data_IF_736220834093
#
_entry.id   IF_736220834093
#
_cell.length_a   1.000
_cell.length_b   1.000
_cell.length_c   1.000
_cell.angle_alpha   90.00
_cell.angle_beta   90.00
_cell.angle_gamma   90.00
#
_symmetry.space_group_name_H-M   'P 1'
#
loop_
_entity.id
_entity.type
_entity.pdbx_description
1 polymer ?
#
# COMPACT_ATOMS: atom_id res chain seq x y z
N UNK A 1 13.73 -0.08 -10.29
CA UNK A 1 13.43 -0.91 -9.40
C UNK A 1 14.75 -2.22 -8.62
N UNK A 2 15.43 -2.41 -9.51
CA UNK A 2 16.11 -3.51 -9.54
C UNK A 2 17.05 -2.40 -8.53
N UNK A 3 17.49 -1.88 -8.78
CA UNK A 3 18.88 -0.82 -8.48
C UNK A 3 18.51 -0.63 -6.77
N UNK A 4 17.30 -0.09 -6.59
CA UNK A 4 16.72 0.18 -4.64
C UNK A 4 16.47 -1.09 -4.37
N UNK A 5 16.27 -2.13 -5.16
CA UNK A 5 16.40 -3.62 -4.44
C UNK A 5 18.02 -4.29 -4.18
N UNK A 6 18.54 -3.96 -4.84
CA UNK A 6 19.88 -3.99 -4.52
C UNK A 6 20.88 -3.33 -3.56
N UNK A 7 20.66 -1.97 -3.31
CA UNK A 7 20.96 -1.36 -2.75
C UNK A 7 20.31 -1.66 -1.23
N UNK A 8 19.06 -1.99 -1.12
CA UNK A 8 18.25 -2.07 0.01
C UNK A 8 19.08 -3.58 0.94
N UNK A 9 19.23 -4.53 0.15
CA UNK A 9 19.72 -5.99 0.12
C UNK A 9 21.07 -5.74 0.91
N UNK A 10 21.88 -5.21 -0.19
CA UNK A 10 23.61 -4.25 0.74
C UNK A 10 23.65 -3.87 1.93
N UNK A 11 22.87 -3.16 2.09
CA UNK A 11 22.87 -1.87 3.36
C UNK A 11 22.17 -2.43 4.37
N UNK A 12 21.10 -3.65 4.46
CA UNK A 12 20.60 -4.55 5.22
C UNK A 12 21.51 -5.66 5.72
N UNK A 13 21.71 -5.85 4.56
CA UNK A 13 23.20 -7.23 4.69
C UNK A 13 22.43 -8.65 4.55
N UNK A 14 21.59 -8.88 3.43
CA UNK A 14 20.51 -9.97 3.46
C UNK A 14 21.46 -10.72 2.18
N UNK A 15 21.51 -12.00 2.83
CA UNK A 15 22.70 -12.98 1.85
C UNK A 15 22.58 -13.42 0.78
N UNK A 16 22.81 -13.62 -0.39
CA UNK A 16 23.28 -13.32 -1.71
C UNK A 16 22.17 -15.17 -2.04
N UNK A 17 22.07 -15.47 -1.35
CA UNK A 17 21.62 -17.39 -1.61
C UNK A 17 20.14 -16.75 -1.13
N UNK A 18 19.67 -16.02 0.00
CA UNK A 18 18.56 -15.90 0.41
C UNK A 18 17.65 -14.99 -0.68
N UNK A 19 18.67 -13.99 -1.56
CA UNK A 19 18.09 -12.95 -2.40
C UNK A 19 18.09 -13.96 -3.77
N UNK A 20 18.48 -14.86 -4.14
CA UNK A 20 18.11 -15.77 -4.82
C UNK A 20 16.94 -16.57 -4.90
N UNK A 21 16.78 -17.40 -3.74
CA UNK A 21 16.19 -18.47 -3.47
C UNK A 21 14.12 -17.25 -2.89
N UNK A 22 14.65 -15.84 -2.70
CA UNK A 22 13.19 -15.32 -2.90
C UNK A 22 12.57 -15.55 -3.98
N UNK A 23 10.90 -15.39 -3.56
CA UNK A 23 10.04 -14.85 -4.41
C UNK A 23 9.56 -13.75 -4.29
N UNK A 24 9.38 -13.91 -2.27
CA UNK A 24 8.46 -12.83 -1.88
C UNK A 24 9.59 -11.63 -0.90
N UNK A 25 9.12 -10.64 -1.21
CA UNK A 25 10.33 -9.24 0.22
C UNK A 25 8.93 -8.83 0.76
N UNK A 26 8.77 -8.57 1.81
CA UNK A 26 7.76 -7.90 2.79
C UNK A 26 8.83 -6.42 3.26
N UNK A 27 8.06 -5.42 3.72
CA UNK A 27 9.03 -4.39 3.72
C UNK A 27 7.27 -4.19 4.78
N UNK A 28 8.01 -3.29 6.30
CA UNK A 28 7.33 -3.10 6.85
C UNK A 28 7.81 -1.92 7.62
N UNK A 29 7.17 -0.56 7.97
CA UNK A 29 7.58 0.41 8.67
C UNK A 29 6.91 0.34 10.37
N UNK A 30 7.84 0.70 10.94
CA UNK A 30 7.22 0.53 12.47
C UNK A 30 5.90 1.86 13.02
N UNK A 31 5.78 2.74 12.18
CA UNK A 31 5.13 3.91 12.59
C UNK A 31 3.79 4.25 11.08
N UNK A 32 3.77 3.00 10.53
CA UNK A 32 1.85 3.22 10.05
C UNK A 32 1.38 2.65 10.19
N UNK A 33 0.06 2.38 9.54
CA UNK A 33 -1.10 1.40 10.20
C UNK A 33 -0.83 0.22 11.02
N UNK A 34 -1.22 0.87 12.48
CA UNK A 34 -1.32 -0.39 13.64
C UNK A 34 -1.63 -1.29 13.27
N UNK A 35 -3.21 -1.21 12.46
CA UNK A 35 -3.42 -2.72 12.43
C UNK A 35 -2.95 -3.46 11.60
N UNK A 36 -2.39 -2.90 10.30
CA UNK A 36 -1.82 -3.74 9.27
C UNK A 36 -0.45 -4.09 9.42
N UNK A 37 0.63 -2.93 10.42
CA UNK A 37 1.61 -3.15 10.65
C UNK A 37 1.71 -4.85 12.14
N UNK A 38 0.69 -4.77 12.82
CA UNK A 38 0.26 -6.13 13.77
C UNK A 38 -0.50 -7.30 12.90
N UNK A 39 -1.07 -6.95 11.70
CA UNK A 39 -1.27 -8.54 11.17
C UNK A 39 0.24 -8.76 10.54
N UNK A 40 0.78 -8.07 9.97
CA UNK A 40 2.22 -8.68 9.53
C UNK A 40 3.10 -9.11 9.66
N UNK A 41 3.25 -8.42 11.16
CA UNK A 41 4.40 -8.49 12.05
C UNK A 41 3.71 -10.24 12.73
N UNK A 42 2.68 -10.39 12.92
CA UNK A 42 1.86 -11.76 13.38
C UNK A 42 2.27 -12.48 12.48
N UNK A 43 2.06 -12.45 11.34
CA UNK A 43 2.36 -13.52 10.24
C UNK A 43 3.82 -13.67 10.00
N UNK A 44 4.65 -13.20 10.55
CA UNK A 44 6.31 -13.13 9.83
C UNK A 44 6.41 -14.98 10.62
N UNK A 45 7.15 -15.57 9.50
CA UNK A 45 7.51 -17.44 9.79
C UNK A 45 8.42 -16.68 9.14
N UNK A 46 9.24 -18.50 9.69
CA UNK A 46 10.57 -18.41 8.49
C UNK A 46 10.42 -19.77 7.58
N UNK A 47 10.91 -18.99 6.45
CA UNK A 47 10.75 -19.46 5.17
C UNK A 47 12.10 -19.30 4.25
N UNK A 48 12.22 -19.95 3.45
CA UNK A 48 13.42 -19.45 1.80
C UNK A 48 12.85 -18.71 1.18
N UNK A 49 11.60 -19.11 0.79
CA UNK A 49 11.30 -17.83 -0.13
C UNK A 49 10.62 -16.48 0.35
N UNK A 50 10.40 -16.12 1.31
CA UNK A 50 10.58 -14.98 1.92
C UNK A 50 11.43 -14.13 2.65
N UNK A 51 11.25 -13.28 2.13
CA UNK A 51 12.37 -12.06 2.59
C UNK A 51 11.42 -11.08 3.92
N UNK A 52 11.76 -10.50 5.10
CA UNK A 52 11.40 -9.84 5.74
C UNK A 52 12.07 -8.85 6.02
N UNK A 53 11.92 -7.40 5.83
CA UNK A 53 12.58 -6.22 5.53
C UNK A 53 11.82 -5.30 6.93
N UNK A 54 12.12 -5.00 8.24
CA UNK A 54 11.86 -4.27 8.94
C UNK A 54 11.93 -2.56 9.26
N UNK A 55 11.89 -1.71 9.27
CA UNK A 55 12.36 -0.23 9.80
C UNK A 55 12.33 -0.52 10.81
N UNK A 56 13.11 -0.76 11.56
CA UNK A 56 13.27 -1.14 13.21
C UNK A 56 14.27 -0.39 14.12
N UNK A 57 14.63 0.27 15.27
CA UNK A 57 15.95 0.38 15.84
C UNK A 57 16.96 -0.46 16.05
N UNK A 58 16.39 -1.16 16.69
CA UNK A 58 16.98 -2.59 17.41
C UNK A 58 16.10 -4.22 17.89
N UNK A 59 17.20 -5.01 17.72
CA UNK A 59 16.19 -6.25 17.84
C UNK A 59 15.33 -5.80 19.20
N UNK A 60 15.22 -5.81 20.35
CA UNK A 60 14.95 -5.21 21.58
C UNK A 60 13.34 -4.55 21.28
N UNK A 61 13.53 -3.92 20.24
CA UNK A 61 12.24 -2.92 19.49
C UNK A 61 11.39 -4.09 18.83
N UNK A 62 12.30 -4.56 18.21
CA UNK A 62 11.47 -6.23 17.55
C UNK A 62 10.70 -6.77 17.76
N UNK A 63 11.49 -7.44 18.91
CA UNK A 63 10.69 -8.30 19.77
C UNK A 63 9.99 -8.06 20.58
N UNK A 64 9.91 -6.82 21.04
CA UNK A 64 8.59 -6.28 21.81
C UNK A 64 7.37 -5.75 21.02
N UNK A 65 7.84 -5.28 19.37
CA UNK A 65 6.43 -5.00 18.84
C UNK A 65 5.63 -6.23 18.22
N UNK A 66 6.77 -7.58 17.99
CA UNK A 66 6.20 -8.21 17.07
C UNK A 66 5.65 -9.34 17.72
N UNK A 67 6.05 -9.11 19.42
CA UNK A 67 6.21 -10.69 20.34
C UNK A 67 6.33 -11.78 19.79
N UNK A 68 7.48 -11.46 18.97
CA UNK A 68 8.45 -12.69 18.73
C UNK A 68 10.27 -12.88 18.79
N UNK A 69 10.29 -13.56 18.62
CA UNK A 69 12.10 -13.40 19.26
C UNK A 69 12.88 -13.00 17.96
N UNK A 70 13.39 -11.98 17.09
CA UNK A 70 14.47 -12.14 15.43
C UNK A 70 14.98 -13.22 15.66
N UNK A 71 16.03 -13.85 16.27
CA UNK A 71 17.24 -14.84 16.16
C UNK A 71 16.25 -16.15 15.77
N UNK A 72 15.19 -16.24 16.33
CA UNK A 72 14.75 -17.48 15.74
C UNK A 72 14.22 -17.19 14.06
N UNK A 73 14.53 -16.46 13.87
CA UNK A 73 13.86 -16.33 12.17
C UNK A 73 15.84 -15.71 11.12
N UNK A 74 15.98 -16.46 10.33
CA UNK A 74 16.94 -16.50 9.39
C UNK A 74 16.27 -15.61 8.38
N UNK A 75 15.23 -14.99 8.27
CA UNK A 75 14.47 -14.33 6.88
C UNK A 75 14.02 -13.04 7.44
N UNK A 76 14.52 -12.62 8.42
CA UNK A 76 13.83 -11.29 8.92
C UNK A 76 14.83 -10.53 9.05
N UNK A 77 15.36 -9.13 8.61
CA UNK A 77 16.02 -8.11 9.04
C UNK A 77 15.88 -7.24 9.19
N UNK A 78 16.52 -5.94 10.13
CA UNK A 78 16.04 -5.04 10.38
C UNK A 78 16.76 -4.01 9.58
N UNK A 79 16.12 -3.06 8.68
CA UNK A 79 16.66 -1.59 8.75
C UNK A 79 16.71 -0.31 9.51
N UNK A 80 17.99 -0.40 10.00
CA UNK A 80 18.32 0.40 11.13
C UNK A 80 18.43 1.72 10.65
N UNK A 81 18.57 1.70 9.39
CA UNK A 81 19.03 3.03 8.72
C UNK A 81 18.26 3.74 7.97
N UNK A 82 16.71 3.60 7.93
CA UNK A 82 16.21 4.04 7.37
C UNK A 82 15.60 3.66 6.17
N UNK A 83 16.82 3.17 5.26
CA UNK A 83 16.77 3.16 4.07
C UNK A 83 15.50 2.98 3.28
N UNK A 84 14.47 1.60 4.16
CA UNK A 84 13.61 1.46 2.82
C UNK A 84 12.65 2.96 3.04
N UNK A 85 12.88 3.94 3.53
CA UNK A 85 12.44 5.67 4.04
C UNK A 85 13.16 6.35 2.51
N UNK A 86 14.20 6.26 2.13
CA UNK A 86 14.97 6.56 1.84
C UNK A 86 14.31 6.26 0.11
N UNK A 87 14.70 4.90 -0.18
CA UNK A 87 14.48 4.23 -1.20
C UNK A 87 12.72 4.32 -1.72
N UNK A 88 12.13 4.64 -0.92
CA UNK A 88 10.03 5.12 -1.22
C UNK A 88 10.15 3.34 -1.18
N UNK A 89 10.12 2.57 -0.52
CA UNK A 89 10.08 0.90 -0.71
C UNK A 89 9.07 0.64 0.67
N UNK A 90 8.85 1.25 1.65
CA UNK A 90 7.51 1.20 2.25
C UNK A 90 6.66 2.45 2.91
N UNK A 91 6.09 2.29 3.25
CA UNK A 91 5.13 3.32 3.14
C UNK A 91 3.96 2.94 4.65
N UNK A 92 2.83 3.75 4.85
CA UNK A 92 2.49 3.63 6.37
C UNK A 92 1.59 2.29 6.31
N UNK A 93 1.21 1.58 4.78
CA UNK A 93 0.96 -0.05 5.05
C UNK A 93 2.08 -0.49 4.46
N UNK A 94 2.52 -1.83 5.22
CA UNK A 94 3.39 -2.83 4.59
C UNK A 94 3.26 -3.13 3.42
N UNK A 95 4.10 -3.53 2.45
CA UNK A 95 4.14 -4.06 1.23
C UNK A 95 4.51 -5.44 0.65
N UNK A 96 4.32 -5.80 -0.04
CA UNK A 96 4.90 -6.99 -0.76
C UNK A 96 5.27 -6.93 -2.05
N UNK A 97 6.87 -7.62 -2.31
CA UNK A 97 7.21 -7.15 -3.75
C UNK A 97 7.41 -8.57 -4.06
N UNK A 98 7.04 -9.20 -4.77
CA UNK A 98 7.29 -10.08 -6.17
C UNK A 98 8.79 -10.00 -6.41
N UNK A 99 9.50 -11.13 -6.21
CA UNK A 99 10.44 -11.21 -6.72
C UNK A 99 10.95 -12.28 -8.20
N UNK A 100 11.66 -12.09 -8.80
CA UNK A 100 12.34 -13.39 -9.55
C UNK A 100 13.83 -13.42 -9.66
N UNK A 101 14.43 -14.75 -9.33
CA UNK A 101 16.02 -14.63 -9.20
C UNK A 101 16.44 -13.41 -8.27
N UNK A 102 15.93 -12.42 -7.47
CA UNK A 102 16.26 -11.29 -6.97
C UNK A 102 16.13 -9.92 -7.57
N UNK A 103 15.27 -10.37 -8.88
CA UNK A 103 14.79 -9.32 -9.41
C UNK A 103 13.15 -8.80 -9.01
N UNK A 104 12.86 -7.46 -9.17
CA UNK A 104 11.58 -6.92 -9.20
C UNK A 104 10.84 -7.53 -10.53
N UNK A 105 9.65 -7.81 -10.13
CA UNK A 105 8.53 -8.03 -10.90
C UNK A 105 7.29 -6.93 -10.66
N UNK A 106 6.13 -7.32 -9.50
CA UNK A 106 5.88 -6.46 -8.90
C UNK A 106 5.78 -6.00 -7.48
N UNK A 107 4.39 -5.45 -7.41
CA UNK A 107 4.42 -5.08 -5.43
C UNK A 107 2.97 -4.67 -5.25
N UNK A 108 2.65 -4.89 -4.25
CA UNK A 108 1.50 -5.01 -3.77
C UNK A 108 1.41 -4.48 -1.67
N UNK A 109 0.22 -4.21 -1.57
CA UNK A 109 0.20 -3.72 -0.29
C UNK A 109 -0.19 -5.35 0.57
N UNK A 110 0.28 -5.11 1.69
CA UNK A 110 0.22 -6.59 2.21
C UNK A 110 -1.16 -6.38 2.77
N UNK A 111 -1.76 -7.70 2.53
CA UNK A 111 -3.39 -8.13 2.82
C UNK A 111 -4.25 -8.24 1.75
N UNK A 112 -3.74 -7.14 0.25
CA UNK A 112 -3.77 -7.62 -0.79
C UNK A 112 -3.60 -8.93 -1.24
N UNK A 113 -3.48 -9.63 -1.19
CA UNK A 113 -2.78 -11.06 -1.92
C UNK A 113 -3.35 -11.46 -2.55
N UNK A 114 -3.83 -11.27 -3.89
CA UNK A 114 -4.04 -12.31 -4.79
C UNK A 114 -2.61 -12.40 -5.95
N UNK A 115 -1.96 -13.49 -5.41
CA UNK A 115 -0.62 -13.75 -6.55
C UNK A 115 -0.91 -14.82 -7.49
N UNK A 116 -1.78 -14.21 -8.32
CA UNK A 116 -1.88 -14.83 -9.94
C UNK A 116 -2.23 -13.85 -10.90
N UNK A 117 -0.73 -13.32 -11.75
CA UNK A 117 -0.76 -13.09 -12.94
C UNK A 117 -0.94 -11.97 -13.25
N UNK A 118 0.23 -10.72 -13.92
CA UNK A 118 -0.16 -9.27 -14.04
C UNK A 118 -1.33 -8.86 -13.90
N UNK A 119 -1.87 -8.40 -11.69
CA UNK A 119 -2.91 -7.24 -11.52
C UNK A 119 -2.57 -5.94 -12.26
N UNK A 120 -3.08 -6.19 -13.67
CA UNK A 120 -3.39 -5.11 -14.54
C UNK A 120 -4.58 -4.37 -14.15
N UNK A 121 -5.03 -3.96 -12.76
CA UNK A 121 -5.97 -2.99 -12.36
C UNK A 121 -5.49 -1.97 -13.00
N UNK A 122 -6.24 -1.41 -13.82
CA UNK A 122 -6.32 -0.20 -13.76
C UNK A 122 -7.64 0.82 -13.98
N UNK A 123 -7.47 1.99 -13.31
CA UNK A 123 -8.93 2.85 -13.01
C UNK A 123 -8.75 3.79 -13.86
N UNK A 124 -10.01 4.42 -14.57
CA UNK A 124 -9.43 5.77 -15.41
C UNK A 124 -10.70 6.45 -14.48
N UNK A 125 -10.71 7.69 -14.98
CA UNK A 125 -12.02 8.49 -14.52
C UNK A 125 -11.81 9.37 -15.40
N UNK A 126 -13.66 9.82 -15.54
CA UNK A 126 -13.74 10.79 -16.29
C UNK A 126 -13.09 12.36 -16.94
N UNK A 127 -12.67 12.30 -15.72
CA UNK A 127 -12.14 13.72 -15.38
C UNK A 127 -11.26 13.74 -14.21
N UNK A 128 -9.89 14.60 -13.79
CA UNK A 128 -9.21 14.67 -12.76
C UNK A 128 -9.53 16.15 -11.94
N UNK A 129 -9.89 16.73 -12.50
CA UNK A 129 -10.68 18.09 -12.35
C UNK A 129 -11.92 18.58 -12.67
N UNK A 130 -12.87 19.19 -11.98
CA UNK A 130 -14.26 19.80 -11.98
C UNK A 130 -14.19 21.32 -11.44
N UNK A 131 -14.74 22.22 -12.48
CA UNK A 131 -15.02 23.53 -12.22
C UNK A 131 -16.46 23.93 -12.04
N UNK A 132 -16.41 24.04 -10.89
CA UNK A 132 -17.68 24.09 -10.42
C UNK A 132 -18.85 25.69 -10.44
N UNK A 133 -17.50 26.54 -11.27
CA UNK A 133 -18.19 27.69 -11.44
C UNK A 133 -18.20 28.70 -10.06
N UNK A 134 -19.14 29.57 -10.46
CA UNK A 134 -19.36 30.29 -9.33
C UNK A 134 -20.37 29.94 -8.65
N UNK A 135 -20.44 29.44 -7.52
CA UNK A 135 -21.38 28.68 -6.56
C UNK A 135 -21.97 29.69 -5.28
N UNK A 136 -22.86 29.82 -4.95
CA UNK A 136 -23.53 30.41 -3.98
C UNK A 136 -23.19 29.43 -2.60
N UNK A 137 -22.46 30.51 -1.68
CA UNK A 137 -22.49 30.08 -0.27
C UNK A 137 -23.61 28.88 0.66
N UNK A 138 -24.57 29.19 -0.23
CA UNK A 138 -25.84 28.41 0.55
C UNK A 138 -26.65 27.68 -0.37
N UNK A 139 -25.99 27.16 -1.64
CA UNK A 139 -26.19 26.27 -2.49
C UNK A 139 -25.21 24.95 -2.14
N UNK A 140 -25.57 23.65 -2.34
CA UNK A 140 -25.16 22.46 -2.66
C UNK A 140 -24.78 22.36 -4.19
N UNK A 141 -23.67 21.79 -3.97
CA UNK A 141 -23.37 21.46 -5.59
C UNK A 141 -23.15 19.82 -5.30
N UNK A 142 -23.58 19.34 -6.30
CA UNK A 142 -23.55 17.94 -6.66
C UNK A 142 -22.63 17.44 -7.61
N UNK A 143 -21.61 16.65 -7.21
CA UNK A 143 -20.36 16.28 -8.37
C UNK A 143 -20.52 14.94 -8.73
N UNK A 144 -20.54 14.42 -9.96
CA UNK A 144 -20.42 13.32 -10.06
C UNK A 144 -19.10 12.44 -11.04
N UNK A 145 -18.35 11.65 -10.53
CA UNK A 145 -17.20 10.55 -11.23
C UNK A 145 -17.80 9.97 -11.73
N UNK A 146 -17.43 9.50 -12.79
CA UNK A 146 -17.36 8.09 -13.26
C UNK A 146 -15.98 7.73 -13.59
N UNK A 147 -15.73 6.15 -12.72
CA UNK A 147 -14.66 5.57 -12.41
C UNK A 147 -14.85 4.54 -13.37
N UNK A 148 -13.70 4.26 -13.85
CA UNK A 148 -14.04 2.51 -15.35
C UNK A 148 -13.15 1.57 -14.61
N UNK A 149 -12.95 0.72 -14.57
CA UNK A 149 -12.28 -0.63 -14.52
C UNK A 149 -11.79 -0.87 -15.95
N UNK A 150 -10.63 -0.51 -16.29
CA UNK A 150 -10.04 -0.98 -17.58
C UNK A 150 -9.04 -1.95 -17.65
N UNK A 151 -9.06 -2.55 -16.52
CA UNK A 151 -8.36 -3.69 -16.07
C UNK A 151 -8.63 -5.04 -16.31
N UNK A 152 -8.37 -6.18 -15.50
CA UNK A 152 -8.99 -7.60 -16.13
C UNK A 152 -9.54 -8.07 -14.56
N UNK A 153 -9.30 -7.38 -13.75
CA UNK A 153 -9.36 -7.29 -12.26
C UNK A 153 -10.82 -6.99 -11.84
N UNK A 154 -11.26 -7.28 -10.92
CA UNK A 154 -12.55 -6.81 -9.76
C UNK A 154 -11.25 -5.47 -9.09
N UNK A 155 -11.69 -4.46 -9.30
CA UNK A 155 -11.71 -3.46 -7.88
C UNK A 155 -12.29 -2.92 -6.98
N UNK A 156 -11.06 -3.47 -5.90
CA UNK A 156 -12.23 -3.64 -4.60
C UNK A 156 -11.90 -2.20 -4.52
N UNK A 157 -12.93 -0.90 -3.68
CA UNK A 157 -12.62 0.33 -2.67
C UNK A 157 -12.71 -0.27 -1.26
N UNK A 158 -11.84 0.05 -0.68
CA UNK A 158 -11.88 -0.18 0.80
C UNK A 158 -11.94 0.89 1.60
N UNK A 159 -11.40 1.95 0.66
CA UNK A 159 -11.57 3.40 1.44
C UNK A 159 -11.56 4.25 0.85
N UNK A 160 -12.34 5.67 1.23
CA UNK A 160 -12.09 7.24 -0.31
C UNK A 160 -11.97 7.98 1.10
N UNK A 161 -10.55 8.75 1.00
CA UNK A 161 -10.29 10.08 1.75
C UNK A 161 -10.55 11.68 0.91
N UNK A 162 -11.31 12.08 2.39
CA UNK A 162 -11.83 13.64 1.61
C UNK A 162 -11.07 14.22 2.30
N UNK A 163 -10.44 15.25 1.22
CA UNK A 163 -9.34 16.81 2.07
C UNK A 163 -10.12 17.40 2.85
N UNK A 164 -11.32 17.77 2.57
CA UNK A 164 -12.28 18.70 2.94
C UNK A 164 -13.59 18.28 3.84
N UNK A 165 -13.87 18.34 5.24
CA UNK A 165 -14.85 18.60 5.34
C UNK A 165 -16.34 19.21 5.02
N UNK A 166 -15.91 20.20 4.15
CA UNK A 166 -16.85 20.51 2.81
C UNK A 166 -17.54 19.47 1.90
N UNK A 167 -16.62 18.38 1.93
CA UNK A 167 -17.24 17.00 0.65
C UNK A 167 -17.82 15.85 1.70
N UNK A 168 -19.07 15.37 0.72
CA UNK A 168 -19.75 14.60 1.33
C UNK A 168 -19.83 13.70 0.11
N UNK A 169 -19.58 12.15 0.57
CA UNK A 169 -20.09 10.93 -0.63
C UNK A 169 -21.70 10.68 -0.02
N UNK A 170 -22.13 10.26 -1.72
CA UNK A 170 -23.90 10.21 -1.42
C UNK A 170 -23.80 8.41 -1.37
N UNK A 171 -22.85 7.58 -1.97
CA UNK A 171 -23.29 6.61 -2.28
C UNK A 171 -21.53 5.61 -1.72
N UNK A 172 -22.03 4.44 -1.40
CA UNK A 172 -21.27 3.51 -1.31
C UNK A 172 -20.48 3.06 -2.07
N UNK A 173 -19.61 2.69 -2.95
CA UNK A 173 -19.18 1.85 -4.19
C UNK A 173 -18.00 0.80 -3.41
N UNK A 174 -18.29 -0.68 -3.27
CA UNK A 174 -17.42 -1.56 -3.04
C UNK A 174 -16.69 -1.88 -4.17
N UNK A 175 -17.26 -2.09 -5.01
CA UNK A 175 -16.67 -3.40 -6.27
C UNK A 175 -16.92 -2.93 -7.77
N UNK A 176 -16.05 -2.74 -8.97
CA UNK A 176 -16.31 -2.49 -10.01
C UNK A 176 -15.38 -3.93 -10.66
N UNK A 177 -16.55 -4.26 -12.00
CA UNK A 177 -15.58 -5.77 -12.43
C UNK A 177 -15.54 -5.45 -13.47
N UNK A 178 -14.24 -5.55 -14.38
CA UNK A 178 -13.36 -5.65 -15.72
C UNK A 178 -14.70 -5.04 -16.32
N UNK A 179 -14.03 -4.02 -17.09
CA UNK A 179 -14.88 -3.63 -18.20
C UNK A 179 -15.80 -2.80 -17.86
N UNK A 180 -16.42 -2.79 -16.15
CA UNK A 180 -17.84 -1.84 -15.89
C UNK A 180 -17.25 -0.38 -15.56
N UNK A 181 -17.98 0.40 -15.27
CA UNK A 181 -18.15 1.66 -14.76
C UNK A 181 -19.17 1.81 -13.40
N UNK A 182 -18.41 2.90 -12.46
CA UNK A 182 -19.71 2.75 -11.67
C UNK A 182 -19.17 4.81 -11.25
N UNK A 183 -20.31 5.10 -10.65
CA UNK A 183 -20.64 6.46 -10.19
C UNK A 183 -19.83 6.64 -9.23
N UNK A 184 -19.02 8.15 -8.60
CA UNK A 184 -18.93 8.27 -6.69
C UNK A 184 -19.89 9.82 -7.01
N UNK A 185 -20.98 9.88 -6.36
CA UNK A 185 -21.49 11.06 -5.86
C UNK A 185 -21.27 11.77 -4.67
N UNK A 186 -20.89 12.73 -5.08
CA UNK A 186 -19.97 13.79 -3.73
C UNK A 186 -20.71 15.31 -4.15
N UNK A 187 -20.88 15.21 -2.73
CA UNK A 187 -21.97 16.73 -2.50
C UNK A 187 -20.91 17.88 -2.04
N UNK A 188 -20.38 18.78 -2.59
CA UNK A 188 -19.50 20.05 -1.82
C UNK A 188 -20.89 20.87 -1.33
N UNK A 189 -19.94 21.30 -0.19
CA UNK A 189 -21.15 22.60 1.02
C UNK A 189 -20.24 23.98 0.83
N UNK A 190 -20.24 24.75 0.50
CA UNK A 190 -19.41 25.90 0.60
C UNK A 190 -19.53 26.56 1.90
N UNK A 191 -20.41 26.17 3.16
CA UNK A 191 -20.83 26.33 4.01
C UNK A 191 -19.59 26.37 5.33
N UNK A 192 -18.83 25.03 4.48
CA UNK A 192 -18.29 24.34 5.54
C UNK A 192 -16.47 24.48 4.87
N UNK A 193 -16.15 25.50 4.31
CA UNK A 193 -15.04 25.94 3.91
C UNK A 193 -14.38 26.84 5.08
N UNK A 194 -13.37 26.61 5.68
CA UNK A 194 -12.62 27.42 6.81
C UNK A 194 -13.17 27.22 7.78
N UNK A 195 -13.95 26.03 8.13
CA UNK A 195 -14.17 25.85 9.66
C UNK A 195 -13.27 24.70 10.61
#
# INVERSE_FOLDING_TARGET
NDKCLQKLFDEVGVEKSQIHNATHLVTILGNGCKGCIHKALSEIHSSTDTIYIIACKSKKTFNLIANKNIDDYSNVYLDTKSILVELDMAKNTPRVYLLNNGKYVSHSFYGNESPSEEANTTITFNTNEIDLGKISRTEKAKIKFTIWNTGKNIVRISHIDLSCECLNIENEITEINPGDSTCLNIIFHPDDIGK
#
